data_IF_554623406377
#
_entry.id   IF_554623406377
#
_cell.length_a   1.000
_cell.length_b   1.000
_cell.length_c   1.000
_cell.angle_alpha   90.00
_cell.angle_beta   90.00
_cell.angle_gamma   90.00
#
_symmetry.space_group_name_H-M   'P 1'
#
loop_
_entity.id
_entity.type
_entity.pdbx_description
1 polymer ?
2 non-polymer ?
3 non-polymer ?
4 non-polymer ?
5 water ?
#
# COMPACT_ATOMS: atom_id res chain seq x y z
N UNK A 3 -13.57 -9.22 -16.93
CA UNK A 3 -12.32 -9.40 -17.67
C UNK A 3 -11.11 -8.48 -17.34
N UNK A 4 -11.09 -7.75 -16.21
CA UNK A 4 -9.89 -6.94 -15.93
C UNK A 4 -8.75 -7.76 -15.35
N UNK A 5 -9.08 -8.85 -14.67
CA UNK A 5 -8.03 -9.68 -14.08
C UNK A 5 -7.37 -10.56 -15.12
N UNK A 6 -8.16 -11.17 -16.02
CA UNK A 6 -7.59 -12.04 -17.05
C UNK A 6 -6.63 -11.28 -17.95
N UNK A 7 -6.85 -9.97 -18.15
CA UNK A 7 -5.90 -9.17 -18.91
C UNK A 7 -4.69 -8.81 -18.07
N UNK A 8 -4.90 -8.53 -16.78
CA UNK A 8 -3.81 -8.18 -15.89
C UNK A 8 -2.80 -9.33 -15.78
N UNK A 9 -3.30 -10.56 -15.73
CA UNK A 9 -2.38 -11.70 -15.70
C UNK A 9 -1.75 -11.94 -17.05
N UNK A 10 -2.41 -11.52 -18.13
CA UNK A 10 -1.87 -11.69 -19.47
C UNK A 10 -0.75 -10.70 -19.76
N UNK A 11 -0.88 -9.47 -19.27
CA UNK A 11 0.18 -8.48 -19.45
C UNK A 11 1.38 -8.84 -18.56
N UNK A 12 1.14 -9.54 -17.45
CA UNK A 12 2.25 -10.00 -16.63
C UNK A 12 3.18 -10.92 -17.43
N UNK A 13 2.61 -11.82 -18.22
CA UNK A 13 3.43 -12.67 -19.08
C UNK A 13 4.17 -11.85 -20.12
N UNK A 14 3.56 -10.75 -20.58
CA UNK A 14 4.23 -9.89 -21.54
C UNK A 14 5.35 -9.10 -20.88
N UNK A 15 5.14 -8.65 -19.64
CA UNK A 15 6.17 -7.92 -18.93
C UNK A 15 7.32 -8.84 -18.53
N UNK A 16 6.99 -10.04 -18.01
CA UNK A 16 8.03 -10.97 -17.59
C UNK A 16 8.86 -11.45 -18.78
N UNK A 17 8.23 -11.65 -19.94
CA UNK A 17 8.94 -12.11 -21.12
C UNK A 17 9.96 -11.08 -21.58
N UNK A 18 9.61 -9.80 -21.53
CA UNK A 18 10.55 -8.76 -21.94
C UNK A 18 11.71 -8.67 -20.97
N UNK A 19 11.41 -8.64 -19.67
CA UNK A 19 12.47 -8.46 -18.68
C UNK A 19 13.48 -9.60 -18.71
N UNK A 20 13.00 -10.85 -18.85
CA UNK A 20 13.92 -11.99 -18.84
C UNK A 20 14.69 -12.08 -20.15
N UNK A 21 14.04 -11.80 -21.28
CA UNK A 21 14.74 -11.80 -22.56
C UNK A 21 15.79 -10.69 -22.60
N UNK A 22 15.46 -9.53 -22.04
CA UNK A 22 16.43 -8.44 -22.00
C UNK A 22 17.67 -8.84 -21.22
N UNK A 23 17.49 -9.60 -20.13
CA UNK A 23 18.64 -10.08 -19.38
C UNK A 23 19.43 -11.10 -20.19
N UNK A 24 18.73 -11.98 -20.91
CA UNK A 24 19.42 -13.01 -21.71
C UNK A 24 20.19 -12.39 -22.87
N UNK A 25 19.60 -11.42 -23.55
CA UNK A 25 20.17 -10.85 -24.76
C UNK A 25 21.13 -9.70 -24.47
N UNK A 26 20.68 -8.69 -23.73
CA UNK A 26 21.47 -7.49 -23.50
C UNK A 26 22.37 -7.58 -22.27
N UNK A 27 21.97 -8.35 -21.25
CA UNK A 27 22.72 -8.41 -20.01
C UNK A 27 23.54 -9.69 -19.85
N UNK A 28 23.66 -10.49 -20.91
CA UNK A 28 24.60 -11.62 -20.96
C UNK A 28 24.30 -12.66 -19.89
N UNK A 29 23.04 -12.80 -19.51
CA UNK A 29 22.68 -13.72 -18.43
C UNK A 29 22.47 -15.14 -18.97
N UNK A 30 22.88 -16.12 -18.15
CA UNK A 30 22.79 -17.54 -18.46
C UNK A 30 21.41 -18.07 -18.11
N UNK A 31 21.01 -19.19 -18.74
CA UNK A 31 19.66 -19.73 -18.48
C UNK A 31 19.40 -20.10 -17.02
N UNK A 32 20.42 -20.58 -16.31
CA UNK A 32 20.22 -21.00 -14.92
C UNK A 32 19.73 -19.83 -14.06
N UNK A 33 20.36 -18.67 -14.21
CA UNK A 33 19.93 -17.50 -13.44
C UNK A 33 18.63 -16.92 -13.97
N UNK A 34 18.38 -17.06 -15.27
CA UNK A 34 17.12 -16.57 -15.84
C UNK A 34 15.94 -17.31 -15.26
N UNK A 35 16.05 -18.65 -15.19
CA UNK A 35 14.99 -19.43 -14.55
C UNK A 35 14.91 -19.14 -13.06
N UNK A 36 16.05 -18.91 -12.42
CA UNK A 36 16.06 -18.55 -11.00
C UNK A 36 15.32 -17.23 -10.79
N UNK A 37 15.49 -16.29 -11.71
CA UNK A 37 14.81 -15.01 -11.61
C UNK A 37 13.33 -15.11 -11.99
N UNK A 38 12.98 -16.05 -12.88
CA UNK A 38 11.57 -16.26 -13.19
C UNK A 38 10.83 -16.81 -11.99
N UNK A 39 11.43 -17.79 -11.30
CA UNK A 39 10.81 -18.35 -10.10
C UNK A 39 10.73 -17.30 -8.99
N UNK A 40 11.76 -16.47 -8.84
CA UNK A 40 11.74 -15.44 -7.81
C UNK A 40 10.70 -14.38 -8.12
N UNK A 41 10.57 -13.99 -9.39
CA UNK A 41 9.58 -13.00 -9.76
C UNK A 41 8.16 -13.51 -9.53
N UNK A 42 7.89 -14.77 -9.88
CA UNK A 42 6.56 -15.34 -9.67
C UNK A 42 6.26 -15.49 -8.19
N UNK A 43 7.27 -15.81 -7.39
CA UNK A 43 7.05 -16.03 -5.96
C UNK A 43 6.66 -14.73 -5.26
N UNK A 44 7.38 -13.64 -5.53
CA UNK A 44 7.18 -12.40 -4.79
C UNK A 44 6.04 -11.56 -5.34
N UNK A 45 5.76 -11.66 -6.65
CA UNK A 45 4.78 -10.78 -7.28
C UNK A 45 3.40 -11.41 -7.44
N UNK A 46 3.28 -12.73 -7.32
CA UNK A 46 2.02 -13.41 -7.54
C UNK A 46 1.53 -14.06 -6.25
N UNK A 47 0.21 -14.18 -6.12
CA UNK A 47 -0.43 -14.76 -4.96
C UNK A 47 -1.30 -13.78 -4.20
N UNK A 48 -1.00 -12.50 -4.27
CA UNK A 48 -1.77 -11.48 -3.60
C UNK A 48 -3.10 -11.21 -4.30
N UNK A 49 -3.81 -10.22 -3.76
CA UNK A 49 -5.10 -9.84 -4.32
C UNK A 49 -4.98 -8.89 -5.51
N UNK A 50 -3.80 -8.31 -5.73
CA UNK A 50 -3.58 -7.34 -6.81
C UNK A 50 -4.50 -6.13 -6.67
N UNK A 51 -4.80 -5.76 -5.42
CA UNK A 51 -5.72 -4.64 -5.18
C UNK A 51 -5.20 -3.35 -5.80
N UNK A 52 -3.92 -3.04 -5.56
CA UNK A 52 -3.35 -1.80 -6.09
C UNK A 52 -3.30 -1.84 -7.62
N UNK A 53 -2.87 -2.96 -8.19
CA UNK A 53 -2.72 -3.04 -9.63
C UNK A 53 -4.05 -2.97 -10.36
N UNK A 54 -5.09 -3.60 -9.81
CA UNK A 54 -6.38 -3.60 -10.48
C UNK A 54 -7.06 -2.25 -10.41
N UNK A 55 -6.72 -1.44 -9.40
CA UNK A 55 -7.32 -0.11 -9.30
C UNK A 55 -6.92 0.77 -10.47
N UNK A 56 -5.68 0.61 -10.96
CA UNK A 56 -5.23 1.37 -12.11
C UNK A 56 -6.08 1.05 -13.34
N UNK A 57 -6.43 -0.23 -13.51
CA UNK A 57 -7.25 -0.64 -14.64
C UNK A 57 -8.67 -0.07 -14.50
N UNK A 58 -9.23 -0.13 -13.29
CA UNK A 58 -10.60 0.35 -13.09
C UNK A 58 -10.72 1.84 -13.31
N UNK A 59 -9.71 2.61 -12.89
CA UNK A 59 -9.72 4.05 -13.14
C UNK A 59 -9.58 4.34 -14.62
N UNK A 60 -8.74 3.57 -15.31
CA UNK A 60 -8.49 3.82 -16.73
C UNK A 60 -9.70 3.49 -17.57
N UNK A 61 -10.35 2.35 -17.30
CA UNK A 61 -11.50 1.96 -18.11
C UNK A 61 -12.70 2.86 -17.86
N UNK A 62 -12.78 3.46 -16.66
CA UNK A 62 -13.89 4.36 -16.37
C UNK A 62 -13.75 5.69 -17.10
N UNK A 63 -12.52 6.14 -17.34
CA UNK A 63 -12.29 7.45 -17.93
C UNK A 63 -12.31 7.44 -19.45
N UNK A 64 -12.00 6.31 -20.08
CA UNK A 64 -12.12 6.24 -21.54
C UNK A 64 -13.57 6.01 -21.97
N UNK A 65 -14.34 5.27 -21.17
CA UNK A 65 -15.76 5.08 -21.48
C UNK A 65 -16.55 6.35 -21.21
N UNK A 66 -16.09 7.17 -20.26
CA UNK A 66 -16.82 8.35 -19.84
C UNK A 66 -15.94 9.59 -20.02
N UNK A 67 -15.37 9.76 -21.20
CA UNK A 67 -14.48 10.88 -21.49
C UNK A 67 -15.27 12.12 -21.91
N UNK A 77 -10.62 4.94 -30.82
CA UNK A 77 -10.45 3.66 -31.49
C UNK A 77 -9.23 2.91 -30.99
N UNK A 78 -8.09 3.15 -31.63
CA UNK A 78 -6.85 2.51 -31.19
C UNK A 78 -6.34 3.07 -29.87
N UNK A 79 -6.81 4.26 -29.48
CA UNK A 79 -6.36 4.84 -28.22
C UNK A 79 -6.86 4.04 -27.03
N UNK A 80 -8.00 3.36 -27.17
CA UNK A 80 -8.53 2.55 -26.07
C UNK A 80 -7.60 1.39 -25.75
N UNK A 81 -7.15 0.66 -26.78
CA UNK A 81 -6.32 -0.51 -26.56
C UNK A 81 -4.99 -0.13 -25.90
N UNK A 82 -4.46 1.04 -26.24
CA UNK A 82 -3.19 1.49 -25.69
C UNK A 82 -3.31 1.93 -24.24
N UNK A 83 -4.38 2.66 -23.91
CA UNK A 83 -4.56 3.14 -22.55
C UNK A 83 -4.80 1.98 -21.59
N UNK A 84 -5.60 1.00 -22.00
CA UNK A 84 -5.84 -0.18 -21.16
C UNK A 84 -4.56 -1.01 -21.00
N UNK A 85 -3.72 -1.05 -22.03
CA UNK A 85 -2.45 -1.77 -21.89
C UNK A 85 -1.50 -1.02 -20.97
N UNK A 86 -1.43 0.31 -21.10
CA UNK A 86 -0.57 1.10 -20.23
C UNK A 86 -1.01 0.98 -18.77
N UNK A 87 -2.32 0.86 -18.53
CA UNK A 87 -2.82 0.72 -17.18
C UNK A 87 -2.35 -0.57 -16.54
N UNK A 88 -2.35 -1.67 -17.30
CA UNK A 88 -1.89 -2.94 -16.76
C UNK A 88 -0.40 -2.90 -16.43
N UNK A 89 0.38 -2.19 -17.25
CA UNK A 89 1.81 -2.04 -16.96
C UNK A 89 2.01 -1.22 -15.68
N UNK A 90 1.24 -0.14 -15.53
CA UNK A 90 1.28 0.61 -14.28
C UNK A 90 0.78 -0.21 -13.11
N UNK A 91 -0.18 -1.11 -13.35
CA UNK A 91 -0.65 -1.98 -12.29
C UNK A 91 0.43 -2.91 -11.78
N UNK A 92 1.26 -3.42 -12.68
CA UNK A 92 2.36 -4.29 -12.27
C UNK A 92 3.55 -3.51 -11.76
N UNK A 93 3.68 -2.23 -12.12
CA UNK A 93 4.72 -1.40 -11.51
C UNK A 93 4.49 -1.29 -10.01
N UNK A 94 3.24 -1.09 -9.60
CA UNK A 94 2.92 -0.98 -8.17
C UNK A 94 3.04 -2.34 -7.49
N UNK A 95 2.54 -3.40 -8.15
CA UNK A 95 2.63 -4.73 -7.57
C UNK A 95 4.07 -5.18 -7.41
N UNK A 96 4.90 -4.93 -8.42
CA UNK A 96 6.33 -5.17 -8.28
C UNK A 96 6.91 -4.32 -7.15
N UNK A 97 6.48 -3.05 -7.06
CA UNK A 97 6.94 -2.20 -5.97
C UNK A 97 6.48 -2.73 -4.62
N UNK A 98 5.28 -3.31 -4.57
CA UNK A 98 4.81 -3.91 -3.33
C UNK A 98 5.64 -5.13 -2.97
N UNK A 99 5.97 -5.96 -3.97
CA UNK A 99 6.87 -7.08 -3.73
C UNK A 99 8.24 -6.60 -3.27
N UNK A 100 8.68 -5.42 -3.73
CA UNK A 100 9.94 -4.86 -3.27
C UNK A 100 9.87 -4.52 -1.79
N UNK A 101 8.76 -3.94 -1.35
CA UNK A 101 8.61 -3.56 0.05
C UNK A 101 8.49 -4.79 0.95
N UNK A 102 7.81 -5.84 0.46
CA UNK A 102 7.67 -7.07 1.23
C UNK A 102 9.03 -7.72 1.47
N UNK A 103 9.88 -7.76 0.43
CA UNK A 103 11.19 -8.38 0.56
C UNK A 103 12.04 -7.61 1.57
N UNK A 104 11.98 -6.28 1.54
CA UNK A 104 12.72 -5.48 2.50
C UNK A 104 12.25 -5.71 3.93
N UNK A 105 11.00 -6.14 4.12
CA UNK A 105 10.50 -6.42 5.45
C UNK A 105 11.10 -7.70 6.01
N UNK A 106 11.21 -8.74 5.18
CA UNK A 106 11.79 -10.00 5.62
C UNK A 106 13.26 -9.88 6.00
N UNK A 107 13.96 -8.87 5.48
CA UNK A 107 15.36 -8.67 5.84
C UNK A 107 15.45 -8.10 7.25
N UNK A 108 14.51 -7.25 7.64
CA UNK A 108 14.49 -6.69 8.99
C UNK A 108 14.28 -7.75 10.06
N UNK A 109 13.69 -8.89 9.71
CA UNK A 109 13.44 -9.96 10.66
C UNK A 109 13.70 -11.33 10.05
N UNK A 124 29.27 -15.65 5.50
CA UNK A 124 28.79 -15.69 4.12
C UNK A 124 27.34 -16.18 4.03
N UNK A 125 26.40 -15.35 4.50
CA UNK A 125 24.98 -15.70 4.47
C UNK A 125 24.44 -15.42 3.06
N UNK A 126 24.25 -16.49 2.28
CA UNK A 126 23.86 -16.35 0.87
C UNK A 126 22.38 -16.11 0.71
N UNK A 127 21.56 -16.62 1.61
CA UNK A 127 20.12 -16.36 1.52
C UNK A 127 19.80 -14.92 1.89
N UNK A 128 20.66 -14.24 2.65
CA UNK A 128 20.43 -12.83 2.90
C UNK A 128 20.96 -11.98 1.75
N UNK A 129 22.04 -12.44 1.10
CA UNK A 129 22.51 -11.77 -0.11
C UNK A 129 21.47 -11.80 -1.21
N UNK A 130 20.90 -12.98 -1.47
CA UNK A 130 19.88 -13.10 -2.51
C UNK A 130 18.63 -12.31 -2.16
N UNK A 131 18.29 -12.25 -0.87
CA UNK A 131 17.11 -11.47 -0.45
C UNK A 131 17.32 -10.00 -0.71
N UNK A 132 18.49 -9.46 -0.34
CA UNK A 132 18.79 -8.07 -0.63
C UNK A 132 18.82 -7.82 -2.13
N UNK A 133 19.42 -8.75 -2.88
CA UNK A 133 19.49 -8.58 -4.33
C UNK A 133 18.11 -8.66 -4.97
N UNK A 134 17.22 -9.50 -4.41
CA UNK A 134 15.86 -9.58 -4.96
C UNK A 134 15.14 -8.25 -4.80
N UNK A 135 15.29 -7.58 -3.66
CA UNK A 135 14.63 -6.31 -3.46
C UNK A 135 15.12 -5.23 -4.41
N UNK A 136 16.40 -5.28 -4.79
CA UNK A 136 16.92 -4.30 -5.73
C UNK A 136 16.42 -4.56 -7.14
N UNK A 137 16.37 -5.83 -7.54
CA UNK A 137 15.92 -6.17 -8.89
C UNK A 137 14.44 -5.84 -9.06
N UNK A 138 13.62 -6.13 -8.04
CA UNK A 138 12.20 -5.81 -8.10
C UNK A 138 11.99 -4.31 -8.24
N UNK A 139 12.75 -3.52 -7.50
CA UNK A 139 12.64 -2.07 -7.60
C UNK A 139 13.09 -1.57 -8.97
N UNK A 140 14.20 -2.11 -9.47
CA UNK A 140 14.68 -1.71 -10.79
C UNK A 140 13.76 -2.21 -11.89
N UNK A 141 13.07 -3.33 -11.68
CA UNK A 141 12.18 -3.85 -12.71
C UNK A 141 11.00 -2.92 -12.98
N UNK A 142 10.57 -2.16 -11.96
CA UNK A 142 9.54 -1.16 -12.19
C UNK A 142 10.03 -0.05 -13.10
N UNK A 143 11.32 0.28 -13.04
CA UNK A 143 11.89 1.26 -13.95
C UNK A 143 12.04 0.69 -15.35
N UNK A 144 12.46 -0.57 -15.46
CA UNK A 144 12.76 -1.15 -16.78
C UNK A 144 11.49 -1.35 -17.60
N UNK A 145 10.41 -1.83 -16.97
CA UNK A 145 9.16 -2.01 -17.69
C UNK A 145 8.53 -0.68 -18.07
N UNK A 146 8.77 0.38 -17.28
CA UNK A 146 8.23 1.69 -17.63
C UNK A 146 9.04 2.33 -18.76
N UNK A 147 10.38 2.20 -18.70
CA UNK A 147 11.22 2.76 -19.74
C UNK A 147 11.01 2.09 -21.08
N UNK A 148 10.45 0.87 -21.11
CA UNK A 148 10.25 0.13 -22.34
C UNK A 148 8.86 0.37 -22.93
N UNK A 149 7.82 0.01 -22.18
CA UNK A 149 6.45 0.10 -22.72
C UNK A 149 5.98 1.54 -22.87
N UNK A 150 6.56 2.48 -22.13
CA UNK A 150 6.17 3.88 -22.19
C UNK A 150 7.27 4.75 -22.80
N UNK A 151 8.17 4.16 -23.59
CA UNK A 151 9.31 4.92 -24.11
C UNK A 151 8.85 6.06 -25.00
N UNK A 152 7.79 5.85 -25.78
CA UNK A 152 7.28 6.85 -26.71
C UNK A 152 6.00 7.52 -26.18
N UNK A 153 5.74 7.40 -24.89
CA UNK A 153 4.57 8.06 -24.32
C UNK A 153 4.96 9.45 -23.79
N UNK A 154 4.08 10.45 -23.96
CA UNK A 154 4.40 11.80 -23.48
C UNK A 154 4.44 11.94 -21.97
N UNK A 155 4.05 10.90 -21.22
CA UNK A 155 3.96 10.97 -19.77
C UNK A 155 5.04 10.17 -19.06
N UNK A 156 5.99 9.59 -19.79
CA UNK A 156 6.99 8.73 -19.17
C UNK A 156 7.78 9.47 -18.10
N UNK A 157 8.16 10.72 -18.38
CA UNK A 157 8.94 11.48 -17.41
C UNK A 157 8.10 11.82 -16.17
N UNK A 158 6.86 12.26 -16.38
CA UNK A 158 6.00 12.59 -15.23
C UNK A 158 5.63 11.35 -14.43
N UNK A 159 5.50 10.21 -15.10
CA UNK A 159 5.16 8.99 -14.37
C UNK A 159 6.29 8.56 -13.46
N UNK A 160 7.53 8.59 -13.97
CA UNK A 160 8.69 8.22 -13.15
C UNK A 160 8.89 9.18 -12.00
N UNK A 161 8.59 10.47 -12.19
CA UNK A 161 8.80 11.44 -11.13
C UNK A 161 7.79 11.26 -10.00
N UNK A 162 6.50 11.14 -10.35
CA UNK A 162 5.49 10.88 -9.34
C UNK A 162 5.69 9.52 -8.69
N UNK A 163 6.21 8.55 -9.45
CA UNK A 163 6.48 7.23 -8.89
C UNK A 163 7.61 7.29 -7.87
N UNK A 164 8.71 7.97 -8.23
CA UNK A 164 9.84 8.07 -7.32
C UNK A 164 9.48 8.89 -6.08
N UNK A 165 8.65 9.93 -6.26
CA UNK A 165 8.26 10.77 -5.14
C UNK A 165 7.42 9.98 -4.13
N UNK A 166 6.57 9.08 -4.63
CA UNK A 166 5.78 8.23 -3.74
C UNK A 166 6.68 7.19 -3.08
N UNK A 167 7.65 6.65 -3.82
CA UNK A 167 8.61 5.73 -3.24
C UNK A 167 9.42 6.39 -2.13
N UNK A 168 9.85 7.63 -2.38
CA UNK A 168 10.53 8.40 -1.34
C UNK A 168 9.60 8.68 -0.17
N UNK A 169 8.33 8.98 -0.47
CA UNK A 169 7.34 9.20 0.57
C UNK A 169 7.19 7.98 1.48
N UNK A 170 7.18 6.78 0.89
CA UNK A 170 7.01 5.57 1.68
C UNK A 170 8.20 5.33 2.59
N UNK A 171 9.41 5.58 2.09
CA UNK A 171 10.61 5.40 2.91
C UNK A 171 10.62 6.36 4.09
N UNK A 172 10.14 7.59 3.87
CA UNK A 172 10.03 8.55 4.98
C UNK A 172 8.99 8.07 5.98
N UNK A 173 7.88 7.51 5.49
CA UNK A 173 6.85 7.01 6.39
C UNK A 173 7.33 5.83 7.22
N UNK A 174 8.14 4.97 6.62
CA UNK A 174 8.72 3.86 7.39
C UNK A 174 9.68 4.38 8.46
N UNK A 175 10.32 5.53 8.21
CA UNK A 175 11.16 6.13 9.24
C UNK A 175 10.32 6.65 10.40
N UNK A 176 9.18 7.29 10.08
CA UNK A 176 8.27 7.72 11.13
C UNK A 176 7.74 6.54 11.95
N UNK A 177 7.44 5.43 11.26
CA UNK A 177 6.85 4.28 11.94
C UNK A 177 7.87 3.55 12.80
N UNK A 178 9.10 3.41 12.31
CA UNK A 178 10.12 2.67 13.05
C UNK A 178 10.51 3.42 14.32
N UNK A 179 10.78 4.72 14.19
CA UNK A 179 11.22 5.54 15.32
C UNK A 179 10.07 6.15 16.10
N UNK A 180 8.87 5.54 16.05
CA UNK A 180 7.72 6.09 16.75
C UNK A 180 7.85 5.99 18.26
N UNK A 181 8.84 5.25 18.78
CA UNK A 181 9.07 5.16 20.20
C UNK A 181 10.53 5.48 20.57
N UNK A 182 11.31 6.04 19.66
CA UNK A 182 12.69 6.43 19.92
C UNK A 182 12.94 7.84 19.39
N UNK A 183 13.75 8.58 20.13
CA UNK A 183 14.29 9.87 19.70
C UNK A 183 15.39 10.35 20.65
N UNK A 199 6.76 7.91 24.87
CA UNK A 199 5.40 7.86 24.34
C UNK A 199 4.91 9.24 23.91
N UNK A 200 5.86 10.15 23.63
CA UNK A 200 5.48 11.51 23.24
C UNK A 200 4.80 11.52 21.88
N UNK A 201 5.30 10.71 20.94
CA UNK A 201 4.76 10.69 19.59
C UNK A 201 3.55 9.77 19.45
N UNK A 202 2.97 9.32 20.56
CA UNK A 202 1.76 8.49 20.52
C UNK A 202 0.54 9.41 20.57
N UNK A 203 0.31 10.10 19.45
CA UNK A 203 -0.83 11.00 19.31
C UNK A 203 -1.59 10.64 18.04
N UNK A 204 -2.83 11.14 17.96
CA UNK A 204 -3.67 10.84 16.81
C UNK A 204 -3.20 11.57 15.56
N UNK A 205 -2.65 12.77 15.72
CA UNK A 205 -2.15 13.51 14.57
C UNK A 205 -0.89 12.87 14.00
N UNK A 206 0.02 12.42 14.88
CA UNK A 206 1.23 11.75 14.41
C UNK A 206 0.91 10.37 13.84
N UNK A 207 -0.06 9.69 14.42
CA UNK A 207 -0.50 8.40 13.88
C UNK A 207 -0.96 8.56 12.43
N UNK A 208 -1.75 9.60 12.16
CA UNK A 208 -2.18 9.87 10.80
C UNK A 208 -1.02 10.31 9.90
N UNK A 209 0.01 10.92 10.48
CA UNK A 209 1.21 11.20 9.70
C UNK A 209 1.89 9.91 9.27
N UNK A 210 2.01 8.95 10.18
CA UNK A 210 2.60 7.67 9.83
C UNK A 210 1.77 6.98 8.76
N UNK A 211 0.46 6.90 8.98
CA UNK A 211 -0.42 6.23 8.02
C UNK A 211 -0.38 6.94 6.67
N UNK A 212 -0.22 8.26 6.67
CA UNK A 212 -0.24 9.02 5.44
C UNK A 212 0.93 8.65 4.54
N UNK A 213 2.15 8.64 5.10
CA UNK A 213 3.35 8.41 4.30
C UNK A 213 3.71 6.93 4.19
N UNK A 214 3.54 6.17 5.27
CA UNK A 214 3.92 4.76 5.24
C UNK A 214 3.01 3.93 4.34
N UNK A 215 1.72 4.27 4.26
CA UNK A 215 0.76 3.43 3.58
C UNK A 215 -0.09 4.19 2.57
N UNK A 216 -0.66 5.32 2.97
CA UNK A 216 -1.74 5.95 2.20
C UNK A 216 -1.29 6.36 0.81
N UNK A 217 -0.07 6.91 0.67
CA UNK A 217 0.33 7.48 -0.61
C UNK A 217 0.51 6.41 -1.68
N UNK A 218 1.16 5.30 -1.34
CA UNK A 218 1.47 4.28 -2.34
C UNK A 218 0.39 3.21 -2.49
N UNK A 219 -0.49 3.08 -1.49
CA UNK A 219 -1.57 2.09 -1.58
C UNK A 219 -2.83 2.66 -2.22
N UNK A 220 -3.16 3.91 -1.93
CA UNK A 220 -4.42 4.49 -2.37
C UNK A 220 -4.27 5.64 -3.35
N UNK A 221 -3.34 6.56 -3.13
CA UNK A 221 -3.19 7.69 -4.03
C UNK A 221 -2.46 7.31 -5.31
N UNK A 222 -1.40 6.51 -5.19
CA UNK A 222 -0.60 6.17 -6.36
C UNK A 222 -1.38 5.38 -7.41
N UNK A 223 -2.16 4.35 -7.07
CA UNK A 223 -2.92 3.66 -8.13
C UNK A 223 -3.95 4.55 -8.80
N UNK A 224 -4.57 5.47 -8.05
CA UNK A 224 -5.52 6.39 -8.65
C UNK A 224 -4.84 7.37 -9.59
N UNK A 225 -3.70 7.92 -9.17
CA UNK A 225 -2.99 8.89 -10.00
C UNK A 225 -2.49 8.24 -11.28
N UNK A 226 -1.99 7.00 -11.18
CA UNK A 226 -1.51 6.31 -12.38
C UNK A 226 -2.63 6.05 -13.37
N UNK A 227 -3.84 5.75 -12.87
CA UNK A 227 -4.97 5.58 -13.77
C UNK A 227 -5.32 6.87 -14.49
N UNK A 228 -5.12 8.01 -13.83
CA UNK A 228 -5.37 9.30 -14.46
C UNK A 228 -4.32 9.61 -15.52
N UNK A 229 -3.08 9.18 -15.30
CA UNK A 229 -1.99 9.54 -16.22
C UNK A 229 -2.14 8.79 -17.54
N UNK A 230 -2.32 7.46 -17.47
CA UNK A 230 -2.48 6.68 -18.69
C UNK A 230 -3.76 7.04 -19.42
N UNK A 231 -4.77 7.54 -18.71
CA UNK A 231 -5.97 8.09 -19.31
C UNK A 231 -5.78 9.55 -19.73
N UNK A 232 -4.63 10.15 -19.44
CA UNK A 232 -4.31 11.51 -19.85
C UNK A 232 -5.32 12.53 -19.31
N UNK A 233 -5.94 12.20 -18.18
CA UNK A 233 -6.97 13.04 -17.57
C UNK A 233 -6.55 13.50 -16.17
N UNK A 234 -5.24 13.64 -15.96
CA UNK A 234 -4.75 14.10 -14.66
C UNK A 234 -5.22 15.51 -14.32
N UNK A 235 -5.12 16.52 -15.20
CA UNK A 235 -5.56 17.87 -14.81
C UNK A 235 -7.06 18.03 -14.66
N UNK A 236 -7.86 17.04 -15.08
CA UNK A 236 -9.30 17.18 -15.04
C UNK A 236 -9.90 16.87 -13.67
N UNK A 237 -9.08 16.49 -12.69
CA UNK A 237 -9.58 16.12 -11.37
C UNK A 237 -9.03 17.09 -10.34
N UNK A 238 -9.77 17.24 -9.24
CA UNK A 238 -9.31 18.00 -8.09
C UNK A 238 -8.38 17.13 -7.27
N UNK A 239 -7.08 17.42 -7.32
CA UNK A 239 -6.12 16.60 -6.59
C UNK A 239 -6.26 16.75 -5.08
N UNK A 240 -6.82 17.87 -4.61
CA UNK A 240 -7.02 18.03 -3.18
C UNK A 240 -8.03 17.03 -2.63
N UNK A 241 -9.19 16.92 -3.26
CA UNK A 241 -10.20 15.97 -2.84
C UNK A 241 -9.68 14.54 -3.02
N UNK A 242 -8.95 14.30 -4.11
CA UNK A 242 -8.39 12.98 -4.36
C UNK A 242 -7.35 12.62 -3.31
N UNK A 243 -6.43 13.55 -3.02
CA UNK A 243 -5.45 13.32 -1.96
C UNK A 243 -6.13 13.13 -0.61
N UNK A 244 -7.18 13.92 -0.35
CA UNK A 244 -7.85 13.83 0.94
C UNK A 244 -8.57 12.49 1.10
N UNK A 245 -9.16 11.99 0.02
CA UNK A 245 -9.83 10.69 0.08
C UNK A 245 -8.83 9.57 0.32
N UNK A 246 -7.64 9.66 -0.30
CA UNK A 246 -6.64 8.61 -0.14
C UNK A 246 -6.13 8.55 1.30
N UNK A 247 -6.00 9.71 1.95
CA UNK A 247 -5.59 9.70 3.34
C UNK A 247 -6.65 9.08 4.23
N UNK A 248 -7.92 9.37 3.96
CA UNK A 248 -9.01 8.81 4.78
C UNK A 248 -9.14 7.31 4.58
N UNK A 249 -8.98 6.82 3.36
CA UNK A 249 -9.13 5.39 3.12
C UNK A 249 -7.97 4.60 3.71
N UNK A 250 -6.75 5.14 3.63
CA UNK A 250 -5.64 4.54 4.33
C UNK A 250 -5.78 4.62 5.83
N UNK A 251 -6.41 5.69 6.33
CA UNK A 251 -6.69 5.80 7.76
C UNK A 251 -7.75 4.78 8.18
N UNK A 252 -8.80 4.62 7.39
CA UNK A 252 -9.81 3.60 7.68
C UNK A 252 -9.21 2.21 7.62
N UNK A 253 -8.27 1.99 6.70
CA UNK A 253 -7.68 0.67 6.55
C UNK A 253 -6.71 0.36 7.69
N UNK A 254 -5.93 1.34 8.13
CA UNK A 254 -4.90 1.07 9.12
C UNK A 254 -5.50 0.82 10.51
N UNK A 255 -6.52 1.60 10.87
CA UNK A 255 -7.20 1.39 12.15
C UNK A 255 -7.82 0.01 12.21
N UNK A 256 -8.52 -0.37 11.14
CA UNK A 256 -9.09 -1.71 11.06
C UNK A 256 -8.00 -2.77 11.10
N UNK A 257 -6.84 -2.48 10.50
CA UNK A 257 -5.74 -3.44 10.50
C UNK A 257 -5.11 -3.55 11.88
N UNK A 258 -5.04 -2.43 12.61
CA UNK A 258 -4.45 -2.47 13.95
C UNK A 258 -5.30 -3.29 14.90
N UNK A 259 -6.62 -3.12 14.85
CA UNK A 259 -7.51 -3.86 15.76
C UNK A 259 -7.44 -5.35 15.46
N UNK A 260 -7.35 -5.71 14.18
CA UNK A 260 -7.23 -7.13 13.83
C UNK A 260 -5.90 -7.70 14.31
N UNK A 261 -4.83 -6.91 14.22
CA UNK A 261 -3.53 -7.37 14.71
C UNK A 261 -3.58 -7.71 16.20
N UNK A 262 -4.46 -7.05 16.95
CA UNK A 262 -4.55 -7.29 18.38
C UNK A 262 -5.59 -8.36 18.73
N UNK A 263 -6.84 -8.16 18.31
CA UNK A 263 -7.94 -8.99 18.77
C UNK A 263 -8.17 -10.24 17.92
N UNK A 264 -7.89 -10.17 16.63
CA UNK A 264 -8.16 -11.32 15.76
C UNK A 264 -7.13 -12.42 16.03
N UNK A 265 -7.56 -13.66 16.26
CA UNK A 265 -6.62 -14.75 16.52
C UNK A 265 -5.74 -15.02 15.30
N UNK A 266 -4.64 -15.76 15.48
CA UNK A 266 -3.70 -15.93 14.35
C UNK A 266 -4.29 -16.59 13.12
N UNK A 267 -4.96 -17.74 13.27
CA UNK A 267 -5.46 -18.47 12.12
C UNK A 267 -6.57 -17.72 11.38
N UNK A 268 -7.20 -16.74 12.02
CA UNK A 268 -8.22 -15.94 11.36
C UNK A 268 -7.66 -14.66 10.76
N UNK A 269 -6.57 -14.13 11.32
CA UNK A 269 -5.93 -12.94 10.77
C UNK A 269 -5.04 -13.24 9.57
N UNK A 270 -4.53 -14.47 9.47
CA UNK A 270 -3.58 -14.83 8.44
C UNK A 270 -2.13 -14.66 8.84
N UNK A 271 -1.86 -14.15 10.03
CA UNK A 271 -0.52 -13.94 10.55
C UNK A 271 -0.58 -13.97 12.07
N UNK A 272 0.52 -13.61 12.72
CA UNK A 272 0.59 -13.50 14.17
C UNK A 272 0.63 -12.03 14.53
N UNK A 273 -0.29 -11.60 15.38
CA UNK A 273 -0.32 -10.21 15.81
C UNK A 273 0.91 -9.87 16.63
N UNK A 274 1.60 -8.79 16.24
CA UNK A 274 2.88 -8.45 16.84
C UNK A 274 3.01 -7.00 17.25
N UNK A 275 1.96 -6.19 17.14
CA UNK A 275 2.07 -4.75 17.37
C UNK A 275 2.42 -4.45 18.82
N UNK A 276 1.84 -5.19 19.77
CA UNK A 276 2.08 -4.90 21.18
C UNK A 276 3.52 -5.23 21.57
N UNK A 277 3.99 -6.41 21.18
CA UNK A 277 5.38 -6.78 21.45
C UNK A 277 6.35 -5.83 20.76
N UNK A 278 5.99 -5.33 19.58
CA UNK A 278 6.85 -4.40 18.85
C UNK A 278 6.69 -2.95 19.32
N UNK A 279 5.78 -2.69 20.25
CA UNK A 279 5.52 -1.34 20.75
C UNK A 279 5.21 -0.36 19.61
N UNK A 280 4.35 -0.80 18.70
CA UNK A 280 3.98 0.03 17.56
C UNK A 280 3.03 1.15 17.97
N UNK A 281 3.09 2.25 17.25
CA UNK A 281 2.18 3.38 17.46
C UNK A 281 0.87 3.07 16.75
N UNK A 282 0.09 2.19 17.36
CA UNK A 282 -1.17 1.75 16.78
C UNK A 282 -2.31 2.65 17.22
N UNK A 283 -3.44 2.53 16.50
CA UNK A 283 -4.62 3.30 16.86
C UNK A 283 -5.13 2.91 18.25
N UNK A 284 -4.98 1.63 18.61
CA UNK A 284 -5.39 1.20 19.94
C UNK A 284 -4.52 1.84 21.02
N UNK A 285 -3.22 2.01 20.74
CA UNK A 285 -2.33 2.59 21.74
C UNK A 285 -2.62 4.07 21.95
N UNK A 286 -2.81 4.82 20.87
CA UNK A 286 -3.00 6.27 20.99
C UNK A 286 -4.40 6.59 21.49
N UNK A 287 -5.39 5.75 21.21
CA UNK A 287 -6.74 5.99 21.73
C UNK A 287 -6.86 5.58 23.19
N UNK A 288 -6.13 4.54 23.61
CA UNK A 288 -6.14 4.13 25.01
C UNK A 288 -5.53 5.21 25.90
N UNK A 289 -4.38 5.75 25.48
CA UNK A 289 -3.67 6.74 26.29
C UNK A 289 -4.49 8.01 26.49
N UNK A 290 -5.46 8.29 25.63
CA UNK A 290 -6.26 9.49 25.77
C UNK A 290 -7.38 9.33 26.79
N UNK A 291 -7.88 8.10 26.97
CA UNK A 291 -9.02 7.86 27.85
C UNK A 291 -8.68 6.93 29.00
N UNK A 292 -7.40 6.83 29.37
CA UNK A 292 -6.98 5.98 30.47
C UNK A 292 -6.68 6.81 31.72
N UNK A 293 -6.80 6.17 32.88
CA UNK A 293 -6.46 6.85 34.13
C UNK A 293 -4.94 6.98 34.24
N UNK A 294 -4.51 7.69 35.28
CA UNK A 294 -3.08 7.89 35.49
C UNK A 294 -2.37 6.56 35.76
N UNK A 295 -3.03 5.63 36.44
CA UNK A 295 -2.43 4.33 36.71
C UNK A 295 -2.53 3.40 35.50
N UNK A 296 -3.66 3.43 34.79
CA UNK A 296 -3.81 2.60 33.61
C UNK A 296 -2.76 2.93 32.56
N UNK A 297 -2.36 4.20 32.47
CA UNK A 297 -1.23 4.56 31.61
C UNK A 297 0.06 3.97 32.16
N UNK A 298 0.25 4.03 33.48
CA UNK A 298 1.45 3.46 34.07
C UNK A 298 1.50 1.94 33.89
N UNK A 299 0.36 1.27 34.06
CA UNK A 299 0.31 -0.15 33.78
C UNK A 299 0.48 -0.45 32.30
N UNK A 300 0.03 0.47 31.44
CA UNK A 300 0.25 0.31 30.01
C UNK A 300 1.73 0.44 29.67
N UNK A 301 2.38 1.47 30.19
CA UNK A 301 3.80 1.69 29.90
C UNK A 301 4.67 0.57 30.47
N UNK A 302 4.27 -0.02 31.60
CA UNK A 302 5.04 -1.11 32.18
C UNK A 302 4.83 -2.43 31.47
N UNK A 303 3.84 -2.52 30.59
CA UNK A 303 3.55 -3.76 29.86
C UNK A 303 3.67 -3.64 28.35
N UNK A 304 3.56 -2.44 27.79
CA UNK A 304 3.63 -2.29 26.35
C UNK A 304 5.06 -2.44 25.86
N UNK A 305 5.23 -3.12 24.73
CA UNK A 305 6.53 -3.35 24.15
C UNK A 305 7.26 -4.57 24.64
N UNK A 306 6.59 -5.46 25.35
CA UNK A 306 7.20 -6.66 25.91
C UNK A 306 6.73 -7.89 25.14
N UNK A 307 7.62 -8.89 25.07
CA UNK A 307 7.30 -10.14 24.41
C UNK A 307 6.68 -11.20 25.30
N UNK A 308 6.61 -10.96 26.61
CA UNK A 308 5.98 -11.91 27.52
C UNK A 308 4.51 -12.07 27.18
N UNK A 309 4.04 -13.32 27.15
CA UNK A 309 2.68 -13.61 26.74
C UNK A 309 1.67 -12.95 27.66
N UNK A 310 1.98 -12.88 28.96
CA UNK A 310 1.03 -12.35 29.94
C UNK A 310 1.08 -10.83 30.05
N UNK A 311 2.22 -10.21 29.74
CA UNK A 311 2.24 -8.75 29.62
C UNK A 311 1.45 -8.30 28.40
N UNK A 312 1.56 -9.02 27.28
CA UNK A 312 0.73 -8.74 26.12
C UNK A 312 -0.74 -8.98 26.45
N UNK A 313 -1.03 -10.03 27.22
CA UNK A 313 -2.39 -10.27 27.67
C UNK A 313 -2.86 -9.16 28.61
N UNK A 314 -1.97 -8.63 29.44
CA UNK A 314 -2.31 -7.50 30.29
C UNK A 314 -2.63 -6.27 29.45
N UNK A 315 -1.95 -6.11 28.31
CA UNK A 315 -2.24 -4.96 27.44
C UNK A 315 -3.60 -5.15 26.75
N UNK A 316 -3.87 -6.35 26.23
CA UNK A 316 -5.18 -6.63 25.67
C UNK A 316 -6.27 -6.50 26.73
N UNK A 317 -5.95 -6.87 27.97
CA UNK A 317 -6.89 -6.69 29.06
C UNK A 317 -7.22 -5.21 29.25
N UNK A 318 -6.20 -4.35 29.19
CA UNK A 318 -6.44 -2.91 29.31
C UNK A 318 -7.23 -2.38 28.12
N UNK A 319 -6.93 -2.86 26.91
CA UNK A 319 -7.68 -2.44 25.73
C UNK A 319 -9.14 -2.83 25.85
N UNK A 320 -9.41 -4.06 26.33
CA UNK A 320 -10.80 -4.52 26.46
C UNK A 320 -11.56 -3.71 27.50
N UNK A 321 -10.93 -3.43 28.64
CA UNK A 321 -11.63 -2.74 29.72
C UNK A 321 -11.90 -1.27 29.42
N UNK A 322 -11.20 -0.69 28.44
CA UNK A 322 -11.45 0.69 28.06
C UNK A 322 -12.53 0.82 26.99
N UNK A 323 -13.15 -0.29 26.58
CA UNK A 323 -14.18 -0.30 25.54
C UNK A 323 -13.67 0.34 24.26
N UNK A 324 -12.47 -0.08 23.84
CA UNK A 324 -11.87 0.47 22.64
C UNK A 324 -12.51 -0.08 21.37
N UNK A 325 -12.95 -1.34 21.39
CA UNK A 325 -13.71 -1.90 20.29
C UNK A 325 -15.14 -1.37 20.21
N UNK A 326 -15.47 -0.33 20.98
CA UNK A 326 -16.71 0.38 20.81
C UNK A 326 -16.43 1.75 20.20
N UNK A 327 -15.36 2.39 20.66
CA UNK A 327 -14.88 3.61 20.02
C UNK A 327 -14.39 3.34 18.60
N UNK A 328 -13.89 2.13 18.36
CA UNK A 328 -13.43 1.76 17.03
C UNK A 328 -14.58 1.76 16.03
N UNK A 329 -15.77 1.35 16.46
CA UNK A 329 -16.93 1.36 15.57
C UNK A 329 -17.33 2.79 15.26
N UNK A 330 -17.30 3.67 16.27
CA UNK A 330 -17.68 5.06 16.04
C UNK A 330 -16.65 5.80 15.21
N UNK A 331 -15.36 5.50 15.42
CA UNK A 331 -14.32 6.19 14.68
C UNK A 331 -14.34 5.81 13.20
N UNK A 332 -14.58 4.52 12.91
CA UNK A 332 -14.64 4.08 11.53
C UNK A 332 -15.88 4.61 10.83
N UNK A 333 -16.99 4.75 11.56
CA UNK A 333 -18.21 5.26 10.96
C UNK A 333 -18.05 6.71 10.53
N UNK A 334 -17.35 7.51 11.35
CA UNK A 334 -17.12 8.91 10.99
C UNK A 334 -16.25 9.01 9.75
N UNK A 335 -15.23 8.16 9.64
CA UNK A 335 -14.36 8.17 8.47
C UNK A 335 -15.14 7.78 7.23
N UNK A 336 -15.95 6.73 7.33
CA UNK A 336 -16.73 6.27 6.17
C UNK A 336 -17.69 7.34 5.67
N UNK A 337 -18.18 8.20 6.57
CA UNK A 337 -19.08 9.26 6.14
C UNK A 337 -18.31 10.36 5.42
N UNK A 338 -17.11 10.70 5.91
CA UNK A 338 -16.26 11.64 5.19
C UNK A 338 -15.86 11.11 3.83
N UNK A 339 -15.78 9.78 3.67
CA UNK A 339 -15.47 9.20 2.38
C UNK A 339 -16.66 9.33 1.44
N UNK A 340 -17.86 8.98 1.92
CA UNK A 340 -19.05 9.05 1.08
C UNK A 340 -19.31 10.46 0.58
N UNK A 341 -18.97 11.47 1.38
CA UNK A 341 -19.24 12.87 1.04
C UNK A 341 -18.16 13.48 0.17
N UNK A 342 -16.89 13.12 0.42
CA UNK A 342 -15.82 13.64 -0.42
C UNK A 342 -15.86 13.02 -1.83
N UNK A 343 -16.44 11.83 -1.95
CA UNK A 343 -16.65 11.25 -3.28
C UNK A 343 -17.63 12.11 -4.07
N UNK A 344 -18.61 12.71 -3.40
CA UNK A 344 -19.64 13.47 -4.11
C UNK A 344 -19.11 14.81 -4.60
N UNK A 345 -18.20 15.44 -3.86
CA UNK A 345 -17.59 16.68 -4.34
C UNK A 345 -16.78 16.43 -5.61
N UNK A 346 -16.09 15.29 -5.67
CA UNK A 346 -15.24 15.00 -6.82
C UNK A 346 -16.06 14.64 -8.06
N UNK A 347 -17.27 14.10 -7.88
CA UNK A 347 -18.08 13.73 -9.03
C UNK A 347 -18.74 14.93 -9.69
N UNK A 348 -18.77 16.09 -9.03
CA UNK A 348 -19.30 17.29 -9.66
C UNK A 348 -18.48 17.68 -10.88
N UNK A 349 -17.16 17.47 -10.83
CA UNK A 349 -16.27 17.76 -11.93
C UNK A 349 -15.61 16.53 -12.53
N UNK A 350 -15.64 15.39 -11.82
CA UNK A 350 -15.08 14.13 -12.32
C UNK A 350 -16.11 13.03 -12.08
N UNK A 351 -17.11 12.93 -12.97
CA UNK A 351 -18.21 11.97 -12.74
C UNK A 351 -17.77 10.52 -12.78
N UNK A 352 -17.06 10.13 -13.85
CA UNK A 352 -16.63 8.75 -13.98
C UNK A 352 -15.49 8.40 -13.04
N UNK A 353 -14.65 9.38 -12.69
CA UNK A 353 -13.53 9.11 -11.80
C UNK A 353 -14.01 8.74 -10.41
N UNK A 354 -15.12 9.33 -9.96
CA UNK A 354 -15.66 9.01 -8.64
C UNK A 354 -16.18 7.58 -8.59
N UNK A 355 -16.64 7.04 -9.72
CA UNK A 355 -17.12 5.67 -9.74
C UNK A 355 -16.00 4.69 -9.41
N UNK A 356 -14.80 4.95 -9.92
CA UNK A 356 -13.67 4.06 -9.63
C UNK A 356 -13.18 4.26 -8.21
N UNK A 357 -13.15 5.51 -7.73
CA UNK A 357 -12.76 5.76 -6.34
C UNK A 357 -13.79 5.16 -5.39
N UNK A 358 -15.05 5.10 -5.80
CA UNK A 358 -16.07 4.45 -4.98
C UNK A 358 -15.93 2.93 -5.04
N UNK A 359 -15.48 2.40 -6.18
CA UNK A 359 -15.21 0.97 -6.29
C UNK A 359 -14.03 0.57 -5.42
N UNK A 360 -12.97 1.38 -5.43
CA UNK A 360 -11.82 1.11 -4.55
C UNK A 360 -12.21 1.22 -3.09
N UNK A 361 -13.10 2.16 -2.76
CA UNK A 361 -13.51 2.34 -1.38
C UNK A 361 -14.25 1.13 -0.84
N UNK A 362 -15.01 0.45 -1.70
CA UNK A 362 -15.71 -0.75 -1.26
C UNK A 362 -14.79 -1.90 -0.90
N UNK A 363 -13.62 -1.96 -1.54
CA UNK A 363 -12.66 -3.03 -1.24
C UNK A 363 -12.12 -2.88 0.19
N UNK A 364 -11.98 -1.66 0.68
CA UNK A 364 -11.53 -1.43 2.05
C UNK A 364 -12.70 -1.46 3.03
N UNK A 365 -13.89 -1.11 2.58
CA UNK A 365 -15.07 -1.02 3.44
C UNK A 365 -15.83 -2.35 3.46
#
# INVERSE_FOLDING_TARGET
GPMPMQMFMQVYDEIQMFLLEELELKFDMDPNRVRYLRKMMDTTCLGGKYNRGLTVIDVAESLLSLSPNNNGEEDDGARRKRVLHDACVCGWMIEFLQAHYLVEDDIMDNSVTRRGKPCWYRHPDVTVQCAINDGLLLKSWTHMMAMHFFADRPFLQDLLCRFNRVDYTTAVGQLYDVTSMFDSNKLDPDVSQPTTTDFAEFTLSNYKRIVKYKTAYYTYLLPLVMGLIVSEALPTVDMGVTEELAMLMGEYFQVQDDVMDCFTPPERLGKVGTDIQDAKCSWLAVTFLAKASSAQVAEFKANYGSGDSEKVATVRRLYEEADLQGDYVAYEAAVAEQVKELIEKLRLCSPGFAASVETLWGKTYKRQK
#
